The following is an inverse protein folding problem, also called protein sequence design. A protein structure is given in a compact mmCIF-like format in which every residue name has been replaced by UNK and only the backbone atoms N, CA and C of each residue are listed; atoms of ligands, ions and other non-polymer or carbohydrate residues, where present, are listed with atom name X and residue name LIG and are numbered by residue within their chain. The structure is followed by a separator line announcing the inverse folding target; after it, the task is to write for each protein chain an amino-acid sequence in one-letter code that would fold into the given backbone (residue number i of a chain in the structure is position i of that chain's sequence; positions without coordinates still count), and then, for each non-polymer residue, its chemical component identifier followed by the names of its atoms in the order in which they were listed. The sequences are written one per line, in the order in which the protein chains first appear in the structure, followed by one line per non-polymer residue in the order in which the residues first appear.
data_IF_124705223035
#
_entry.id   IF_124705223035
#
_cell.length_a   1.000
_cell.length_b   1.000
_cell.length_c   1.000
_cell.angle_alpha   90.00
_cell.angle_beta   90.00
_cell.angle_gamma   90.00
#
_symmetry.space_group_name_H-M   'P 1'
#
loop_
_entity.id
_entity.type
_entity.pdbx_description
1 polymer ?
#
# COMPACT_ATOMS: atom_id res chain seq x y z
N UNK A 1 7.68 28.75 14.37
CA UNK A 1 8.20 27.45 13.72
C UNK A 1 8.95 27.41 12.73
N UNK A 2 9.50 26.21 12.56
CA UNK A 2 10.36 26.24 11.72
C UNK A 2 10.11 25.09 10.70
N UNK A 3 10.59 25.02 9.57
CA UNK A 3 9.93 23.82 8.25
C UNK A 3 10.94 22.68 9.05
N UNK A 4 11.64 22.67 9.52
CA UNK A 4 11.55 21.60 10.23
C UNK A 4 11.03 20.88 10.96
N UNK A 5 10.17 21.86 12.33
CA UNK A 5 9.36 21.35 13.18
C UNK A 5 8.38 20.74 12.64
N UNK A 6 7.72 21.63 11.80
CA UNK A 6 6.48 20.71 10.45
C UNK A 6 6.61 19.68 10.19
N UNK A 7 8.09 19.53 9.26
CA UNK A 7 8.31 18.19 8.87
C UNK A 7 8.43 17.07 9.63
N UNK A 8 8.66 17.26 11.20
CA UNK A 8 9.07 16.60 11.89
C UNK A 8 7.44 15.55 12.87
N UNK A 9 6.94 17.18 12.93
CA UNK A 9 5.78 16.85 13.76
C UNK A 9 4.61 16.13 12.38
N UNK A 10 4.87 16.19 11.20
CA UNK A 10 3.92 15.73 9.95
C UNK A 10 4.26 13.95 10.18
N UNK A 11 5.85 14.36 10.28
CA UNK A 11 5.81 11.98 10.63
C UNK A 11 5.74 11.72 12.17
N UNK A 12 5.07 12.49 12.98
CA UNK A 12 4.85 11.21 14.51
C UNK A 12 3.46 11.10 14.49
N UNK A 13 2.42 11.79 13.98
CA UNK A 13 1.04 10.87 13.83
C UNK A 13 1.07 9.90 13.01
N UNK A 14 0.79 8.85 14.01
CA UNK A 14 0.50 7.23 13.04
C UNK A 14 -0.99 7.59 12.37
N UNK A 15 -0.99 7.69 10.95
CA UNK A 15 -1.81 7.35 10.44
C UNK A 15 -2.64 6.16 10.42
N UNK A 16 -3.59 5.66 10.80
CA UNK A 16 -4.26 4.45 11.60
C UNK A 16 -4.18 3.14 10.33
N UNK A 17 -3.82 3.50 8.75
CA UNK A 17 -4.28 2.88 7.64
C UNK A 17 -2.39 2.45 7.03
N UNK A 18 -2.50 1.21 6.32
CA UNK A 18 -0.97 1.09 5.73
C UNK A 18 -0.62 2.28 5.18
N UNK A 19 0.91 2.03 4.85
CA UNK A 19 1.55 3.84 4.64
C UNK A 19 2.30 2.92 3.49
N UNK A 20 3.23 3.68 2.96
CA UNK A 20 4.00 3.53 1.89
C UNK A 20 5.42 2.39 2.33
N UNK A 21 5.73 1.32 1.51
CA UNK A 21 6.74 0.54 2.00
C UNK A 21 6.18 -0.73 2.77
N UNK A 22 5.19 -0.73 3.89
CA UNK A 22 4.42 -1.58 4.60
C UNK A 22 4.04 -2.58 3.13
N UNK A 23 4.17 -4.27 4.06
CA UNK A 23 3.54 -4.89 3.41
C UNK A 23 2.00 -5.72 3.57
N UNK A 24 1.82 -5.69 2.44
CA UNK A 24 0.44 -6.34 2.77
C UNK A 24 -0.21 -7.61 2.20
N UNK A 25 -1.08 -8.29 2.02
CA UNK A 25 -1.89 -8.95 1.53
C UNK A 25 -3.36 -8.51 0.55
N UNK A 26 -3.14 -9.33 -0.51
CA UNK A 26 -5.12 -8.51 -1.16
C UNK A 26 -6.00 -9.50 -0.54
N UNK A 27 -6.99 -9.68 -0.35
CA UNK A 27 -7.95 -10.15 0.36
C UNK A 27 -9.30 -10.22 -0.40
N UNK A 28 -9.19 -9.89 -2.21
CA UNK A 28 -9.79 -10.30 -3.22
C UNK A 28 -8.81 -10.72 -4.36
N UNK A 29 -9.05 -10.86 -4.93
CA UNK A 29 -8.52 -11.38 -6.37
C UNK A 29 -8.53 -9.95 -7.07
N UNK A 30 -7.22 -9.32 -7.41
CA UNK A 30 -6.99 -8.04 -8.27
C UNK A 30 -6.50 -8.43 -9.29
N UNK A 31 -6.59 -7.25 -10.41
CA UNK A 31 -6.12 -7.07 -11.58
C UNK A 31 -4.71 -6.24 -11.49
N UNK A 32 -3.66 -6.74 -12.21
CA UNK A 32 -2.69 -5.45 -12.36
C UNK A 32 -2.26 -4.37 -13.41
N UNK A 33 -2.07 -3.23 -13.56
CA UNK A 33 -2.05 -2.36 -14.17
C UNK A 33 -1.64 -2.88 -15.67
N UNK A 34 -1.29 -4.38 -15.58
CA UNK A 34 -1.07 -5.15 -17.08
C UNK A 34 -2.06 -5.82 -17.52
N UNK A 35 -3.18 -6.09 -16.58
CA UNK A 35 -3.86 -7.26 -16.74
C UNK A 35 -4.14 -8.50 -16.21
N UNK A 36 -3.09 -8.84 -15.87
CA UNK A 36 -2.81 -10.15 -14.97
C UNK A 36 -3.71 -10.22 -13.87
N UNK A 37 -3.76 -11.58 -13.82
CA UNK A 37 -4.94 -11.73 -12.20
C UNK A 37 -3.91 -11.70 -11.14
N UNK A 38 -4.32 -11.45 -9.80
CA UNK A 38 -3.40 -11.84 -8.52
C UNK A 38 -4.18 -12.18 -7.95
N UNK A 39 -4.26 -13.36 -7.16
CA UNK A 39 -5.30 -14.06 -6.21
C UNK A 39 -5.47 -13.68 -4.98
N UNK A 40 -6.66 -13.26 -4.59
CA UNK A 40 -6.65 -13.31 -2.96
C UNK A 40 -5.64 -13.90 -1.95
N UNK A 41 -4.60 -13.30 -1.03
CA UNK A 41 -4.06 -13.92 -0.45
C UNK A 41 -2.37 -13.90 -0.58
N UNK A 42 -2.16 -13.34 -2.02
CA UNK A 42 -1.10 -12.88 -2.52
C UNK A 42 -0.46 -11.44 -1.64
N UNK A 43 0.98 -11.81 -1.24
CA UNK A 43 1.33 -10.68 -0.74
C UNK A 43 1.93 -9.55 -1.81
N UNK A 44 2.16 -8.62 -1.24
CA UNK A 44 2.64 -7.24 -2.12
C UNK A 44 2.92 -6.33 -0.73
N UNK A 45 3.98 -4.93 -1.65
CA UNK A 45 4.76 -4.41 -0.56
C UNK A 45 3.85 -3.16 -1.67
N UNK A 46 3.76 -2.48 -0.20
CA UNK A 46 2.75 -0.81 -0.73
C UNK A 46 3.43 0.29 -1.79
N UNK A 47 3.37 0.52 -2.16
CA UNK A 47 4.99 1.48 -3.35
C UNK A 47 3.88 2.77 -3.56
N UNK A 48 2.65 2.78 -3.18
CA UNK A 48 1.64 4.27 -2.90
C UNK A 48 0.69 4.34 -2.35
N UNK A 49 0.05 5.75 -1.88
CA UNK A 49 -0.86 5.93 -1.08
C UNK A 49 -1.69 7.22 -1.86
N UNK A 50 -3.01 6.68 -1.86
CA UNK A 50 -3.98 7.49 -2.48
C UNK A 50 -5.02 8.25 -1.55
N UNK A 51 -5.07 9.35 -1.94
CA UNK A 51 -6.70 9.69 -1.20
C UNK A 51 -7.04 9.77 0.59
N UNK A 52 -5.48 9.89 1.05
CA UNK A 52 -5.38 9.62 2.34
C UNK A 52 -5.69 8.10 2.71
N UNK A 53 -5.26 6.97 2.13
CA UNK A 53 -5.28 5.95 2.55
C UNK A 53 -6.56 5.16 2.17
N UNK A 54 -7.27 5.84 1.03
CA UNK A 54 -8.47 5.29 0.23
C UNK A 54 -8.49 4.23 -0.91
N UNK A 55 -6.90 4.12 -0.91
CA UNK A 55 -6.10 3.29 -1.79
C UNK A 55 -5.04 3.67 -2.32
N UNK A 56 -4.24 1.96 -2.70
CA UNK A 56 -2.74 1.49 -2.58
C UNK A 56 -2.72 1.34 -3.63
N UNK A 57 -1.17 1.42 -4.42
CA UNK A 57 -0.86 0.72 -5.48
C UNK A 57 0.18 -0.31 -4.74
N UNK A 58 0.00 -1.19 -4.90
CA UNK A 58 0.52 -2.54 -4.47
C UNK A 58 1.92 -2.72 -5.67
N UNK A 59 3.00 -3.53 -5.28
CA UNK A 59 3.84 -3.98 -6.46
C UNK A 59 3.61 -5.39 -5.35
N UNK A 60 4.18 -6.82 -6.75
CA UNK A 60 4.04 -7.73 -6.48
C UNK A 60 5.19 -8.60 -6.93
N UNK A 61 5.72 -10.02 -6.30
CA UNK A 61 6.80 -10.40 -6.40
C UNK A 61 6.02 -11.13 -7.72
N UNK A 62 5.18 -11.66 -7.79
CA UNK A 62 4.72 -12.76 -8.89
C UNK A 62 3.06 -12.18 -9.29
N UNK A 63 3.45 -11.73 -10.51
CA UNK A 63 3.91 -11.57 -11.69
C UNK A 63 5.07 -10.47 -11.50
N UNK A 64 6.41 -10.42 -11.65
CA UNK A 64 7.48 -9.58 -10.93
C UNK A 64 7.74 -8.26 -11.39
N UNK A 65 6.97 -7.21 -10.43
CA UNK A 65 6.89 -5.94 -10.76
C UNK A 65 5.87 -5.44 -11.21
N UNK A 66 4.83 -6.07 -11.07
CA UNK A 66 3.33 -6.05 -11.53
C UNK A 66 2.88 -5.29 -10.22
N UNK A 67 2.13 -3.90 -10.97
CA UNK A 67 1.22 -3.17 -9.90
C UNK A 67 0.14 -3.17 -10.04
N UNK A 68 -0.87 -3.12 -8.94
CA UNK A 68 -2.23 -2.81 -8.90
C UNK A 68 -2.74 -1.73 -7.80
N UNK A 69 -4.00 -1.43 -8.39
CA UNK A 69 -4.36 -0.38 -7.51
C UNK A 69 -5.64 -0.75 -6.51
N UNK A 70 -5.50 -1.51 -5.38
CA UNK A 70 -6.00 -1.90 -4.33
C UNK A 70 -6.87 -0.63 -3.33
N UNK A 71 -8.12 -1.01 -2.96
CA UNK A 71 -9.25 -0.37 -2.18
C UNK A 71 -8.66 -0.75 -0.55
N UNK A 72 -8.84 0.30 0.11
CA UNK A 72 -8.81 -0.08 1.47
C UNK A 72 -9.20 -1.56 2.48
N UNK A 73 -10.24 -1.42 1.87
CA UNK A 73 -10.77 -2.66 2.51
C UNK A 73 -10.59 -4.09 1.51
N UNK A 74 -9.49 -3.90 0.25
CA UNK A 74 -9.20 -4.80 -0.01
C UNK A 74 -8.17 -5.52 0.21
N UNK A 75 -7.32 -5.06 1.60
CA UNK A 75 -6.00 -5.24 1.76
C UNK A 75 -5.84 -5.36 3.66
N UNK A 76 -5.07 -6.07 3.47
CA UNK A 76 -4.87 -6.76 5.23
C UNK A 76 -3.28 -6.25 5.38
N UNK A 77 -3.00 -5.61 6.40
CA UNK A 77 -1.79 -5.40 6.51
C UNK A 77 -1.11 -6.63 7.20
N UNK A 78 0.67 -7.06 6.75
CA UNK A 78 1.34 -7.99 7.35
C UNK A 78 2.52 -7.43 7.97
N UNK A 79 3.21 -6.55 7.93
CA UNK A 79 4.46 -6.16 8.30
C UNK A 79 4.26 -4.27 7.75
N UNK A 80 5.15 -3.54 8.85
CA UNK A 80 5.45 -2.64 8.67
C UNK A 80 6.36 -2.23 8.48
N UNK A 81 7.19 -0.90 7.38
CA UNK A 81 8.42 -0.71 7.13
C UNK A 81 9.09 -0.55 8.47
#
# INVERSE_FOLDING_TARGET
MSVEALYLLRKTEPRPGPQDLDSVVVTADVLTDDGDAVPAGTEGTIVGVYGDGAAFVVEFIEPLGALANVAADGLRLVERA
#
